data_IF_241756064968
#
_entry.id   IF_241756064968
#
_cell.length_a   1.000
_cell.length_b   1.000
_cell.length_c   1.000
_cell.angle_alpha   90.00
_cell.angle_beta   90.00
_cell.angle_gamma   90.00
#
_symmetry.space_group_name_H-M   'P 1'
#
loop_
_entity.id
_entity.type
_entity.pdbx_description
1 polymer ?
#
# COMPACT_ATOMS: atom_id res chain seq x y z
N UNK A 1 -36.42 -10.90 63.89
CA UNK A 1 -36.22 -8.97 63.57
C UNK A 1 -34.57 -9.50 63.31
N UNK A 2 -33.45 -10.45 61.70
CA UNK A 2 -32.80 -10.31 61.47
C UNK A 2 -32.22 -8.66 60.67
N UNK A 3 -31.06 -8.31 61.08
CA UNK A 3 -30.17 -7.21 60.51
C UNK A 3 -29.43 -8.18 59.32
N UNK A 4 -29.75 -7.89 57.95
CA UNK A 4 -29.31 -7.93 56.81
C UNK A 4 -28.02 -7.49 56.87
N UNK A 5 -26.49 -7.77 57.33
CA UNK A 5 -25.29 -7.08 57.11
C UNK A 5 -24.91 -7.09 55.53
N UNK A 6 -25.10 -6.03 55.11
CA UNK A 6 -24.48 -6.18 53.49
C UNK A 6 -22.50 -5.85 53.64
N UNK A 7 -22.29 -6.70 53.66
CA UNK A 7 -21.11 -6.41 53.56
C UNK A 7 -20.52 -6.17 52.38
N UNK A 8 -20.26 -4.70 51.69
CA UNK A 8 -19.78 -4.43 50.19
C UNK A 8 -18.28 -4.96 50.13
N UNK A 9 -18.15 -6.03 48.87
CA UNK A 9 -16.97 -6.55 48.88
C UNK A 9 -16.25 -5.53 48.60
N UNK A 10 -14.89 -4.99 49.34
CA UNK A 10 -13.90 -4.28 48.74
C UNK A 10 -13.17 -4.50 47.74
N UNK A 11 -13.12 -3.60 46.43
CA UNK A 11 -11.88 -4.18 45.09
C UNK A 11 -10.43 -4.44 45.89
N UNK A 12 -9.75 -5.55 45.66
CA UNK A 12 -8.73 -5.31 45.71
C UNK A 12 -7.54 -4.44 45.65
N UNK A 13 -6.69 -3.18 46.14
CA UNK A 13 -6.05 -2.25 45.65
C UNK A 13 -5.43 -1.92 44.49
N UNK A 14 -4.95 -3.52 44.14
CA UNK A 14 -4.33 -4.05 42.63
C UNK A 14 -5.11 -3.71 41.87
N UNK A 15 -6.40 -3.92 41.85
CA UNK A 15 -7.63 -3.98 40.58
C UNK A 15 -7.47 -2.51 40.69
N UNK A 16 -7.80 -1.35 41.87
CA UNK A 16 -8.13 0.18 41.61
C UNK A 16 -7.25 0.97 40.61
N UNK A 17 -5.24 0.47 41.04
CA UNK A 17 -4.60 1.03 40.64
C UNK A 17 -4.25 0.10 39.21
N UNK A 18 -4.70 -0.69 38.86
CA UNK A 18 -4.37 -0.88 37.42
C UNK A 18 -5.61 -0.17 36.39
N UNK A 19 -7.19 -0.17 36.92
CA UNK A 19 -8.10 0.19 36.26
C UNK A 19 -7.37 2.18 36.01
N UNK A 20 -6.82 3.01 37.20
CA UNK A 20 -7.08 3.71 36.88
C UNK A 20 -5.47 4.59 35.88
N UNK A 21 -4.32 3.07 35.93
CA UNK A 21 -3.38 3.12 35.11
C UNK A 21 -3.71 3.57 33.75
N UNK A 22 -4.87 2.21 33.53
CA UNK A 22 -5.58 1.99 31.82
C UNK A 22 -6.50 3.53 31.48
N UNK A 23 -7.21 4.09 32.53
CA UNK A 23 -7.81 4.85 32.16
C UNK A 23 -7.28 6.20 31.96
N UNK A 24 -5.67 6.32 32.36
CA UNK A 24 -4.75 7.12 31.99
C UNK A 24 -3.77 6.90 30.46
N UNK A 25 -3.86 6.04 30.48
CA UNK A 25 -3.60 5.24 29.14
C UNK A 25 -4.37 5.46 27.97
N UNK A 26 -5.88 5.59 27.95
CA UNK A 26 -6.64 5.28 27.04
C UNK A 26 -6.98 6.94 27.03
N UNK A 27 -6.73 8.29 27.99
CA UNK A 27 -6.65 9.15 27.99
C UNK A 27 -5.42 10.40 26.94
N UNK A 28 -4.01 9.37 27.59
CA UNK A 28 -3.23 9.79 26.92
C UNK A 28 -3.09 9.18 25.45
N UNK A 29 -3.79 8.47 25.30
CA UNK A 29 -4.26 7.67 23.53
C UNK A 29 -4.94 9.01 22.81
N UNK A 30 -6.19 9.71 23.81
CA UNK A 30 -6.93 9.87 22.65
C UNK A 30 -6.72 11.56 23.00
N UNK A 31 -5.68 12.24 23.85
CA UNK A 31 -4.72 13.51 23.43
C UNK A 31 -4.21 13.55 22.32
N UNK A 32 -3.18 12.40 22.23
CA UNK A 32 -2.31 12.41 21.21
C UNK A 32 -2.70 12.06 19.69
N UNK A 33 -4.24 11.05 19.80
CA UNK A 33 -5.02 11.16 18.97
C UNK A 33 -5.36 12.88 18.02
N UNK A 34 -6.18 13.94 19.31
CA UNK A 34 -6.71 14.95 19.16
C UNK A 34 -5.00 16.12 18.45
N UNK A 35 -3.84 16.40 19.23
CA UNK A 35 -2.98 17.04 18.97
C UNK A 35 -2.49 16.46 17.50
N UNK A 36 -2.50 15.49 17.06
CA UNK A 36 -2.11 15.07 15.75
C UNK A 36 -3.25 15.25 14.39
N UNK A 37 -4.99 15.47 14.96
CA UNK A 37 -5.55 15.65 13.99
C UNK A 37 -5.48 17.53 14.00
N UNK A 38 -5.09 17.94 15.32
CA UNK A 38 -5.04 19.58 15.68
C UNK A 38 -3.51 20.22 14.64
N UNK A 39 -3.13 19.00 14.49
CA UNK A 39 -1.62 19.14 13.41
C UNK A 39 -1.65 19.20 12.44
N UNK A 40 -3.14 19.21 12.29
CA UNK A 40 -3.25 18.26 10.49
C UNK A 40 -4.07 19.61 10.17
N UNK A 41 -4.91 19.44 10.67
CA UNK A 41 -5.63 20.70 10.44
C UNK A 41 -4.87 22.03 10.53
N UNK A 42 -3.75 22.86 11.12
CA UNK A 42 -3.23 23.63 11.11
C UNK A 42 -2.36 23.95 9.69
N UNK A 43 -2.20 22.70 9.11
CA UNK A 43 -1.38 22.40 7.96
C UNK A 43 -2.53 22.53 7.32
N UNK A 44 -3.50 22.04 7.09
CA UNK A 44 -4.28 22.45 5.63
C UNK A 44 -5.04 23.53 5.98
N UNK A 45 -4.92 24.66 6.59
CA UNK A 45 -5.29 26.34 7.05
C UNK A 45 -4.42 27.04 6.83
N UNK A 46 -3.02 26.49 6.73
CA UNK A 46 -2.10 27.22 6.14
C UNK A 46 -1.69 27.34 4.76
N UNK A 47 -2.26 25.76 4.27
CA UNK A 47 -2.06 25.84 3.39
C UNK A 47 -3.23 26.07 1.92
N UNK A 48 -4.11 27.37 2.20
CA UNK A 48 -4.94 27.66 1.56
C UNK A 48 -4.58 28.07 0.01
N UNK A 49 -3.73 27.12 -0.64
CA UNK A 49 -3.60 27.37 -1.90
C UNK A 49 -5.54 27.29 -2.61
N UNK A 50 -5.21 28.07 -4.15
CA UNK A 50 -6.04 28.94 -4.69
C UNK A 50 -6.60 27.26 -5.67
N UNK A 51 -7.64 26.55 -4.74
CA UNK A 51 -8.71 25.60 -5.56
C UNK A 51 -8.88 26.14 -7.23
N UNK A 52 -7.91 25.49 -7.95
CA UNK A 52 -8.19 25.52 -9.49
C UNK A 52 -9.21 24.62 -10.14
N UNK A 53 -10.64 24.53 -10.50
CA UNK A 53 -10.58 23.91 -11.18
C UNK A 53 -10.70 23.88 -12.33
N UNK A 54 -10.27 22.74 -12.97
CA UNK A 54 -10.52 22.69 -14.87
C UNK A 54 -11.12 22.31 -15.43
N UNK A 55 -12.12 22.59 -15.77
CA UNK A 55 -13.62 22.72 -16.78
C UNK A 55 -13.16 22.59 -18.41
N UNK A 56 -13.49 21.51 -18.90
CA UNK A 56 -12.96 21.37 -20.10
C UNK A 56 -14.40 21.63 -20.89
N UNK A 57 -15.58 21.42 -20.80
CA UNK A 57 -16.64 22.16 -21.67
C UNK A 57 -17.16 23.06 -20.97
N UNK A 58 -17.89 23.71 -21.63
CA UNK A 58 -18.59 25.27 -21.52
C UNK A 58 -20.01 25.14 -21.06
N UNK A 59 -20.67 24.07 -20.92
CA UNK A 59 -21.87 23.68 -20.84
C UNK A 59 -22.09 23.20 -19.37
N UNK A 60 -20.65 22.57 -18.90
CA UNK A 60 -20.37 22.21 -17.24
C UNK A 60 -19.54 23.20 -16.65
N UNK A 61 -19.42 24.21 -17.36
CA UNK A 61 -18.92 25.27 -16.84
C UNK A 61 -20.07 26.00 -15.94
N UNK A 62 -21.22 26.71 -17.00
CA UNK A 62 -21.92 27.39 -16.53
C UNK A 62 -22.79 26.64 -15.31
N UNK A 63 -23.24 25.25 -15.73
CA UNK A 63 -23.80 24.69 -14.79
C UNK A 63 -23.35 24.62 -13.03
N UNK A 64 -21.89 25.00 -13.26
CA UNK A 64 -20.79 24.63 -11.81
C UNK A 64 -21.08 26.36 -11.66
N UNK A 65 -20.86 26.83 -12.37
CA UNK A 65 -21.34 28.34 -11.88
C UNK A 65 -22.39 28.71 -11.43
N UNK A 66 -23.36 28.03 -11.81
CA UNK A 66 -25.36 28.54 -11.74
C UNK A 66 -25.52 27.93 -10.15
N UNK A 67 -24.93 27.09 -9.41
CA UNK A 67 -25.07 26.12 -8.04
C UNK A 67 -23.98 26.87 -7.30
N UNK A 68 -22.96 27.78 -7.67
CA UNK A 68 -22.26 28.20 -6.24
C UNK A 68 -23.02 29.17 -5.46
N UNK A 69 -22.88 29.19 -4.40
CA UNK A 69 -23.64 29.97 -3.89
C UNK A 69 -22.94 31.57 -3.79
N UNK A 70 -24.06 32.59 -4.43
CA UNK A 70 -23.60 33.89 -4.85
C UNK A 70 -23.58 34.51 -3.38
N UNK A 71 -21.92 34.47 -2.73
CA UNK A 71 -21.60 35.41 -1.76
C UNK A 71 -20.98 36.50 -2.27
N UNK A 72 -21.79 37.17 -2.75
CA UNK A 72 -21.32 38.70 -3.35
C UNK A 72 -22.03 39.64 -3.61
N UNK A 73 -22.10 41.01 -2.42
CA UNK A 73 -22.74 41.68 -2.02
C UNK A 73 -22.92 42.74 -3.62
N UNK A 74 -24.29 43.71 -4.24
CA UNK A 74 -24.02 43.95 -5.08
C UNK A 74 -23.83 45.32 -5.26
N UNK A 75 -23.43 46.11 -4.56
CA UNK A 75 -22.28 47.30 -4.09
C UNK A 75 -21.25 47.45 -4.91
N UNK A 76 -20.29 46.64 -5.53
CA UNK A 76 -19.25 46.55 -6.17
C UNK A 76 -18.99 47.26 -7.55
N UNK A 77 -20.03 47.66 -7.43
CA UNK A 77 -20.30 47.78 -9.43
C UNK A 77 -20.89 48.94 -9.38
N UNK A 78 -20.35 50.43 -9.03
CA UNK A 78 -20.43 51.78 -9.69
C UNK A 78 -18.94 52.53 -9.69
N UNK A 79 -18.65 52.96 -11.05
CA UNK A 79 -17.63 54.12 -11.82
C UNK A 79 -16.70 54.16 -11.16
N UNK A 80 -16.01 54.26 -12.62
CA UNK A 80 -14.64 54.23 -12.79
C UNK A 80 -14.39 54.85 -14.59
N UNK A 81 -15.41 55.61 -15.63
CA UNK A 81 -15.42 56.42 -16.20
C UNK A 81 -13.47 56.52 -16.55
N UNK A 82 -12.90 56.38 -18.01
CA UNK A 82 -12.68 57.47 -18.43
C UNK A 82 -11.68 57.26 -19.34
N UNK A 83 -12.71 56.98 -21.15
CA UNK A 83 -11.40 57.70 -22.15
C UNK A 83 -9.92 56.60 -22.54
N UNK A 84 -9.87 56.33 -23.66
CA UNK A 84 -9.26 56.56 -24.58
C UNK A 84 -8.48 55.57 -25.29
N UNK A 85 -9.21 55.48 -26.50
CA UNK A 85 -8.45 55.30 -27.92
C UNK A 85 -7.79 53.90 -28.49
N UNK A 86 -8.68 52.90 -29.53
CA UNK A 86 -8.42 52.69 -30.60
C UNK A 86 -6.84 52.02 -30.31
N UNK A 87 -7.41 50.48 -31.04
CA UNK A 87 -6.67 50.47 -32.63
C UNK A 87 -7.42 48.79 -32.78
N UNK A 88 -7.79 48.85 -33.67
CA UNK A 88 -8.38 47.63 -34.56
C UNK A 88 -7.48 46.95 -35.12
N UNK A 89 -6.64 45.53 -35.13
CA UNK A 89 -6.36 45.16 -35.72
C UNK A 89 -6.88 43.89 -35.72
N UNK A 90 -7.48 42.68 -36.78
CA UNK A 90 -8.03 41.90 -37.38
C UNK A 90 -7.50 40.35 -36.98
N UNK A 91 -8.81 39.61 -36.07
CA UNK A 91 -8.89 38.24 -35.91
C UNK A 91 -9.11 37.52 -37.25
N UNK A 92 -7.88 36.56 -37.49
CA UNK A 92 -8.47 35.85 -38.58
C UNK A 92 -8.89 34.38 -37.76
N UNK A 93 -10.14 34.12 -38.13
CA UNK A 93 -11.25 33.06 -37.96
C UNK A 93 -10.26 31.68 -38.46
N UNK A 94 -9.66 30.93 -37.58
CA UNK A 94 -9.40 29.47 -37.84
C UNK A 94 -10.10 28.93 -36.73
N UNK A 95 -10.67 27.84 -36.96
CA UNK A 95 -11.45 27.43 -36.22
C UNK A 95 -11.11 25.80 -35.49
N UNK A 96 -10.92 25.42 -34.32
CA UNK A 96 -10.64 24.26 -33.75
C UNK A 96 -9.57 24.44 -32.35
N UNK A 97 -9.92 25.04 -31.59
CA UNK A 97 -9.24 24.92 -30.24
C UNK A 97 -10.34 24.95 -29.43
N UNK A 98 -10.46 24.13 -28.63
CA UNK A 98 -11.65 23.94 -27.11
C UNK A 98 -10.82 24.98 -26.21
N UNK A 99 -11.91 25.75 -26.26
CA UNK A 99 -11.50 27.21 -24.96
C UNK A 99 -11.31 26.69 -23.43
N UNK A 100 -9.90 26.31 -22.57
CA UNK A 100 -9.84 26.35 -21.65
C UNK A 100 -10.36 27.50 -20.58
N UNK A 101 -11.00 27.70 -19.91
CA UNK A 101 -11.74 28.10 -18.95
C UNK A 101 -11.27 28.47 -17.22
N UNK A 102 -10.02 29.32 -16.95
CA UNK A 102 -9.79 29.14 -15.57
C UNK A 102 -10.08 30.16 -14.64
N UNK A 103 -11.09 29.74 -13.74
CA UNK A 103 -11.24 30.09 -12.91
C UNK A 103 -10.59 30.57 -11.42
N UNK A 104 -10.37 31.58 -11.37
CA UNK A 104 -9.62 32.06 -10.40
C UNK A 104 -10.45 32.59 -8.87
N UNK A 105 -10.16 32.10 -7.55
CA UNK A 105 -10.83 32.81 -6.73
C UNK A 105 -9.74 33.71 -6.13
N UNK A 106 -9.62 34.92 -6.12
CA UNK A 106 -8.65 36.16 -5.24
C UNK A 106 -9.04 35.66 -4.26
N UNK A 107 -8.22 35.23 -3.44
CA UNK A 107 -7.88 35.60 -1.98
C UNK A 107 -7.46 36.84 -1.54
N UNK A 108 -8.04 37.55 -1.24
CA UNK A 108 -7.40 39.64 -0.59
C UNK A 108 -6.89 38.92 0.28
N UNK A 109 -4.88 38.94 0.21
CA UNK A 109 -3.96 39.01 0.79
C UNK A 109 -3.09 39.21 0.32
N UNK A 110 -2.64 39.49 -1.28
CA UNK A 110 -1.03 39.30 -1.57
C UNK A 110 -0.89 40.96 -1.99
N UNK A 111 -0.01 41.42 -1.10
CA UNK A 111 0.71 42.78 -1.75
C UNK A 111 1.95 42.88 -2.58
N UNK A 112 2.37 41.57 -3.36
CA UNK A 112 3.55 41.44 -4.14
C UNK A 112 2.49 40.70 -5.53
N UNK A 113 1.65 41.59 -6.06
CA UNK A 113 1.02 40.84 -7.08
C UNK A 113 1.43 40.52 -8.44
N UNK A 114 2.00 38.77 -8.12
CA UNK A 114 2.38 38.03 -9.50
C UNK A 114 1.26 38.12 -9.80
N UNK A 115 0.56 38.34 -10.76
CA UNK A 115 0.05 37.60 -11.82
C UNK A 115 -0.03 36.70 -13.38
N UNK A 116 -0.44 35.47 -12.73
CA UNK A 116 0.34 34.39 -13.87
C UNK A 116 -0.58 34.63 -14.69
N UNK A 117 -0.36 35.33 -16.17
CA UNK A 117 -1.59 34.56 -17.27
C UNK A 117 -0.49 33.55 -18.10
N UNK A 118 -1.78 32.49 -18.07
CA UNK A 118 -1.49 31.38 -19.09
C UNK A 118 -1.99 31.50 -20.45
N UNK A 119 -1.07 31.23 -21.66
CA UNK A 119 -1.57 31.42 -23.00
C UNK A 119 -1.91 29.93 -23.29
N UNK A 120 -3.16 30.37 -24.42
CA UNK A 120 -3.78 28.73 -24.76
C UNK A 120 -2.71 27.64 -24.99
N UNK A 121 -1.55 27.85 -24.75
CA UNK A 121 -0.35 26.39 -24.96
C UNK A 121 -0.06 26.29 -23.28
N UNK A 122 -0.46 26.50 -22.60
CA UNK A 122 -0.48 26.28 -21.36
C UNK A 122 1.42 26.95 -20.42
N UNK A 123 1.51 27.87 -21.14
CA UNK A 123 2.68 28.39 -20.66
C UNK A 123 2.60 29.46 -19.62
N UNK A 124 3.44 29.54 -18.25
CA UNK A 124 3.48 30.79 -17.25
C UNK A 124 4.20 31.90 -17.74
N UNK A 125 3.89 32.65 -17.40
CA UNK A 125 4.76 34.16 -17.87
C UNK A 125 4.72 34.64 -16.86
N UNK A 126 6.22 34.75 -15.84
CA UNK A 126 6.32 35.58 -15.03
C UNK A 126 6.01 37.20 -15.72
N UNK A 127 5.32 38.16 -14.83
CA UNK A 127 5.63 39.35 -15.84
C UNK A 127 6.49 40.40 -15.18
N UNK A 128 7.20 39.95 -14.32
CA UNK A 128 8.37 41.11 -13.61
C UNK A 128 9.60 40.56 -14.79
N UNK A 129 9.55 39.12 -15.21
CA UNK A 129 10.98 39.19 -16.09
C UNK A 129 10.91 38.89 -17.48
N UNK A 130 9.20 38.38 -17.65
CA UNK A 130 9.08 38.25 -19.22
C UNK A 130 9.18 36.75 -19.25
N UNK A 131 9.78 36.12 -18.29
CA UNK A 131 10.12 34.62 -18.80
C UNK A 131 8.90 33.77 -18.93
N UNK A 132 9.02 32.45 -19.87
CA UNK A 132 8.32 31.59 -20.45
C UNK A 132 8.40 30.52 -19.58
N UNK A 133 8.01 30.03 -18.47
CA UNK A 133 8.35 29.01 -17.93
C UNK A 133 7.06 27.72 -18.94
N UNK A 134 7.53 26.57 -19.41
CA UNK A 134 7.04 25.60 -20.06
C UNK A 134 6.59 24.87 -18.88
N UNK A 135 4.91 24.72 -18.87
CA UNK A 135 4.51 23.62 -18.32
C UNK A 135 4.68 22.38 -18.03
N UNK A 136 5.33 22.18 -20.05
CA UNK A 136 5.71 20.80 -20.15
C UNK A 136 6.65 20.14 -19.84
N UNK A 137 6.90 19.31 -18.90
CA UNK A 137 7.86 18.25 -18.48
C UNK A 137 7.93 17.53 -19.12
N UNK A 138 8.26 17.27 -19.90
CA UNK A 138 8.41 15.61 -20.65
C UNK A 138 8.02 14.72 -19.88
N UNK A 139 6.36 14.60 -19.62
CA UNK A 139 6.26 13.20 -18.97
C UNK A 139 6.46 12.13 -19.20
N UNK A 140 7.36 11.05 -18.85
CA UNK A 140 7.41 9.80 -19.31
C UNK A 140 6.33 8.65 -18.61
N UNK A 141 6.85 7.93 -19.03
CA UNK A 141 6.26 6.34 -18.77
C UNK A 141 6.78 5.03 -18.96
N UNK A 142 7.31 5.03 -17.76
CA UNK A 142 8.12 3.57 -17.95
C UNK A 142 7.59 2.86 -16.72
N UNK A 143 8.19 1.23 -16.79
CA UNK A 143 7.88 0.45 -15.24
C UNK A 143 8.95 1.22 -14.19
N UNK A 144 8.71 1.30 -13.38
CA UNK A 144 9.08 1.77 -12.12
C UNK A 144 8.52 1.08 -11.08
N UNK A 145 9.36 0.18 -9.69
CA UNK A 145 9.16 0.03 -8.30
C UNK A 145 8.90 1.24 -7.45
N UNK A 146 7.73 1.76 -6.94
CA UNK A 146 7.48 2.78 -5.57
C UNK A 146 8.28 2.46 -4.90
N UNK A 147 9.00 1.65 -4.05
CA UNK A 147 9.45 1.31 -3.31
C UNK A 147 11.36 1.66 -3.49
N UNK A 148 11.92 1.78 -4.79
CA UNK A 148 12.91 1.57 -5.09
C UNK A 148 13.42 3.18 -6.04
N UNK A 149 12.51 3.26 -6.68
CA UNK A 149 12.35 4.57 -7.39
C UNK A 149 13.15 5.83 -7.21
N UNK A 150 14.39 6.03 -8.03
CA UNK A 150 14.83 7.65 -7.54
C UNK A 150 13.84 8.76 -7.89
N UNK A 151 14.63 9.84 -6.89
CA UNK A 151 13.46 11.23 -6.88
C UNK A 151 13.32 12.04 -8.08
N UNK A 152 14.43 11.80 -8.72
CA UNK A 152 14.29 11.99 -10.42
C UNK A 152 13.43 11.24 -11.29
N UNK A 153 13.93 10.26 -11.74
CA UNK A 153 12.78 9.26 -12.37
C UNK A 153 11.65 9.46 -11.48
N UNK A 154 10.95 9.62 -10.48
CA UNK A 154 9.52 10.10 -9.83
C UNK A 154 9.51 11.54 -10.55
N UNK A 155 10.13 12.63 -10.48
CA UNK A 155 9.76 13.88 -11.78
C UNK A 155 9.78 13.82 -13.14
N UNK A 156 10.57 12.48 -13.48
CA UNK A 156 10.60 12.21 -14.66
C UNK A 156 8.77 11.70 -15.15
N UNK A 157 8.88 10.90 -14.30
CA UNK A 157 6.70 9.91 -14.20
C UNK A 157 6.07 11.28 -13.83
N UNK A 158 6.23 12.37 -13.71
CA UNK A 158 5.40 13.74 -14.00
C UNK A 158 5.14 14.13 -12.09
N UNK A 159 5.89 13.87 -11.49
CA UNK A 159 5.58 14.28 -9.89
C UNK A 159 6.18 15.48 -9.92
N UNK A 160 5.84 16.66 -8.77
CA UNK A 160 6.44 17.62 -8.54
C UNK A 160 7.85 17.43 -7.35
N UNK A 161 8.79 17.95 -7.55
CA UNK A 161 9.90 18.02 -6.88
C UNK A 161 9.72 17.75 -5.03
N UNK A 162 8.35 18.25 -4.74
CA UNK A 162 7.73 17.94 -3.18
C UNK A 162 7.15 17.19 -2.99
N UNK A 163 6.51 16.58 -4.22
CA UNK A 163 5.81 14.79 -4.61
C UNK A 163 6.89 13.83 -4.17
N UNK A 164 7.67 14.15 -5.10
CA UNK A 164 8.78 13.18 -5.27
C UNK A 164 9.63 12.73 -3.92
N UNK A 165 10.03 14.07 -3.51
CA UNK A 165 10.54 14.02 -2.25
C UNK A 165 9.77 13.00 -0.68
N UNK A 166 8.73 13.57 -0.83
CA UNK A 166 7.55 13.14 0.08
C UNK A 166 7.23 11.33 -0.04
N UNK A 167 7.55 10.95 -1.03
CA UNK A 167 7.55 9.90 -1.41
C UNK A 167 8.31 9.18 -0.71
N UNK A 168 10.13 9.85 -0.97
CA UNK A 168 11.21 9.39 -0.71
C UNK A 168 11.39 8.95 0.92
N UNK A 169 10.75 10.33 1.38
CA UNK A 169 10.81 10.28 2.94
C UNK A 169 9.97 9.39 3.54
N UNK A 170 8.82 8.88 2.80
CA UNK A 170 8.23 8.43 3.35
C UNK A 170 8.72 6.94 3.02
N UNK A 171 9.16 5.98 2.69
CA UNK A 171 9.68 4.92 2.58
C UNK A 171 11.16 5.28 3.62
N UNK A 172 12.18 6.23 3.82
CA UNK A 172 13.58 6.38 4.72
C UNK A 172 12.65 6.43 6.00
N UNK A 173 11.66 6.70 5.94
CA UNK A 173 10.86 6.22 7.85
C UNK A 173 10.22 4.89 7.93
N UNK A 174 10.49 4.06 6.92
CA UNK A 174 10.40 2.62 6.78
C UNK A 174 8.82 2.18 6.18
N UNK A 175 8.09 3.39 5.49
CA UNK A 175 7.07 3.43 4.95
C UNK A 175 7.34 2.41 3.52
N UNK A 176 6.40 1.17 3.36
CA UNK A 176 6.68 0.20 2.26
C UNK A 176 5.42 0.41 1.42
N UNK A 177 5.08 0.60 -0.09
CA UNK A 177 4.25 -0.34 -0.79
C UNK A 177 3.87 -1.32 -1.30
N UNK A 178 3.60 -2.25 -0.35
CA UNK A 178 2.71 -3.93 -0.73
C UNK A 178 1.99 -3.88 -1.79
N UNK A 179 1.12 -2.87 -2.44
CA UNK A 179 0.15 -3.13 -3.21
C UNK A 179 -0.09 -1.73 -4.12
N UNK A 180 -0.02 -1.87 -5.85
CA UNK A 180 -0.69 -0.71 -6.26
C UNK A 180 -1.39 0.30 -5.41
N UNK A 181 -1.95 -0.34 -4.99
CA UNK A 181 -3.59 -0.32 -4.26
C UNK A 181 -2.84 0.77 -2.91
N UNK A 182 -1.80 0.91 -2.80
CA UNK A 182 -1.32 1.45 -1.19
C UNK A 182 -0.26 2.71 -1.85
N UNK A 183 0.43 3.15 -3.44
CA UNK A 183 0.80 3.89 -3.56
C UNK A 183 -0.73 4.84 -4.38
N UNK A 184 -1.69 4.13 -5.12
CA UNK A 184 -2.54 5.47 -4.66
C UNK A 184 -3.64 6.07 -3.78
N UNK A 185 -3.10 5.38 -2.39
CA UNK A 185 -3.87 5.59 -1.45
C UNK A 185 -2.88 7.03 -0.74
N UNK A 186 -1.40 7.17 -1.36
CA UNK A 186 -1.00 8.23 -0.85
C UNK A 186 -1.34 9.20 -1.25
N UNK A 187 -1.15 10.61 -0.26
CA UNK A 187 -1.69 11.66 -0.45
C UNK A 187 -1.24 12.77 -1.67
N UNK A 188 0.47 12.12 -1.57
CA UNK A 188 0.61 13.16 -2.38
C UNK A 188 0.44 12.21 -4.50
N UNK A 189 -0.64 11.38 -4.31
CA UNK A 189 -0.42 10.82 -5.61
C UNK A 189 -1.64 11.24 -5.93
N UNK A 190 -2.10 12.41 -7.01
CA UNK A 190 -3.37 12.34 -7.34
C UNK A 190 -4.01 11.40 -8.50
N UNK A 191 -5.27 10.62 -8.09
CA UNK A 191 -5.97 9.44 -8.99
C UNK A 191 -5.68 9.88 -10.47
N UNK A 192 -5.65 11.25 -11.19
CA UNK A 192 -5.24 11.07 -12.64
C UNK A 192 -3.41 10.46 -12.81
N UNK A 193 -2.66 10.93 -11.92
CA UNK A 193 -1.23 10.51 -12.24
C UNK A 193 -1.32 8.99 -11.96
N UNK A 194 -1.95 8.29 -10.50
CA UNK A 194 -2.03 6.78 -11.07
C UNK A 194 -2.67 6.43 -11.65
N UNK A 195 -3.87 6.63 -12.43
CA UNK A 195 -4.14 6.12 -13.68
C UNK A 195 -3.64 5.94 -14.31
N UNK A 196 -2.86 6.75 -14.61
CA UNK A 196 -1.84 6.81 -16.11
C UNK A 196 -0.68 5.70 -15.52
N UNK A 197 -0.07 6.10 -14.12
CA UNK A 197 0.94 5.33 -14.10
C UNK A 197 0.47 3.80 -13.41
N UNK A 198 -0.59 3.12 -13.21
CA UNK A 198 -1.23 2.05 -12.63
C UNK A 198 0.00 1.06 -13.53
N UNK A 199 -0.40 1.12 -14.98
CA UNK A 199 0.54 -0.23 -15.43
C UNK A 199 1.43 0.04 -15.39
N UNK A 200 2.59 0.61 -14.70
CA UNK A 200 4.25 0.83 -15.44
C UNK A 200 4.48 0.48 -13.82
N UNK A 201 3.46 0.20 -12.57
CA UNK A 201 3.73 0.02 -11.20
C UNK A 201 4.33 -1.87 -11.27
N UNK A 202 5.25 -1.61 -10.95
CA UNK A 202 6.05 -2.91 -10.69
C UNK A 202 6.34 -3.09 -9.84
N UNK A 203 5.44 -4.06 -8.47
CA UNK A 203 6.62 -4.37 -7.14
C UNK A 203 6.59 -5.92 -7.33
N UNK A 204 7.57 -6.40 -7.24
CA UNK A 204 7.83 -7.75 -6.77
C UNK A 204 7.08 -8.53 -5.48
N UNK A 205 6.85 -9.42 -6.04
CA UNK A 205 6.09 -10.25 -4.88
C UNK A 205 7.36 -11.14 -4.31
N UNK A 206 7.19 -11.05 -2.87
CA UNK A 206 8.35 -11.38 -2.29
C UNK A 206 8.22 -13.22 -2.10
N UNK A 207 9.37 -13.37 -2.25
CA UNK A 207 9.32 -15.31 -2.83
C UNK A 207 9.48 -15.89 -1.37
N UNK A 208 8.77 -16.83 -0.87
CA UNK A 208 8.58 -17.17 0.06
C UNK A 208 10.22 -18.33 0.94
N UNK A 209 10.05 -18.77 -0.39
CA UNK A 209 11.76 -19.45 -0.26
C UNK A 209 12.86 -19.23 0.04
N UNK A 210 12.84 -17.65 -0.86
CA UNK A 210 14.28 -16.96 -0.22
C UNK A 210 14.28 -16.10 0.30
N UNK A 211 13.15 -15.58 0.65
CA UNK A 211 12.71 -14.62 1.78
C UNK A 211 13.72 -14.83 2.96
N UNK A 212 14.43 -13.63 3.69
CA UNK A 212 15.02 -13.76 4.99
C UNK A 212 13.95 -12.80 5.96
N UNK A 213 14.25 -13.17 7.54
CA UNK A 213 13.45 -12.52 8.26
C UNK A 213 13.07 -10.74 8.37
N UNK A 214 13.99 -10.00 7.68
CA UNK A 214 13.24 -8.66 7.11
C UNK A 214 12.77 -8.69 6.50
N UNK A 215 12.85 -9.21 5.77
CA UNK A 215 11.54 -9.26 4.10
C UNK A 215 10.49 -9.54 4.64
N UNK A 216 10.19 -10.57 5.64
CA UNK A 216 9.04 -11.60 6.25
C UNK A 216 8.56 -10.64 6.75
N UNK A 217 8.72 -10.23 7.71
CA UNK A 217 8.68 -9.32 8.66
C UNK A 217 7.74 -7.93 7.86
N UNK A 218 8.25 -7.59 6.74
CA UNK A 218 7.63 -5.99 6.36
C UNK A 218 6.60 -6.55 5.54
N UNK A 219 5.79 -8.16 5.51
CA UNK A 219 4.29 -7.98 5.32
C UNK A 219 3.69 -7.55 6.32
N UNK A 220 2.33 -7.18 5.65
CA UNK A 220 0.79 -7.24 6.64
C UNK A 220 0.45 -8.11 7.33
N UNK A 221 0.55 -7.62 8.56
CA UNK A 221 0.28 -8.52 9.67
C UNK A 221 1.31 -9.83 10.16
N UNK A 222 2.72 -9.58 9.52
CA UNK A 222 3.89 -10.77 10.01
C UNK A 222 4.79 -10.10 10.85
N UNK A 223 4.51 -10.09 11.85
CA UNK A 223 5.51 -9.81 13.30
C UNK A 223 6.60 -10.29 13.13
N UNK A 224 8.22 -10.50 13.72
CA UNK A 224 9.55 -10.67 13.94
C UNK A 224 8.80 -12.24 14.37
N UNK A 225 7.89 -12.48 15.18
CA UNK A 225 7.27 -13.85 15.47
C UNK A 225 7.33 -14.57 14.28
N UNK A 226 5.95 -14.24 13.74
CA UNK A 226 5.41 -15.37 12.86
C UNK A 226 6.52 -15.26 11.37
N UNK A 227 7.71 -14.73 11.15
CA UNK A 227 8.89 -14.11 9.91
C UNK A 227 9.66 -15.14 10.50
N UNK A 228 9.76 -15.68 11.71
CA UNK A 228 10.82 -16.39 12.38
C UNK A 228 10.07 -18.21 12.18
N UNK A 229 8.72 -17.99 12.97
CA UNK A 229 7.92 -19.06 12.69
C UNK A 229 7.85 -19.63 11.31
N UNK A 230 7.62 -18.90 9.62
CA UNK A 230 7.86 -19.29 8.04
C UNK A 230 8.88 -19.60 8.20
N UNK A 231 10.11 -19.09 8.78
CA UNK A 231 12.03 -19.52 8.15
C UNK A 231 12.24 -21.08 8.58
N UNK A 232 11.20 -21.36 9.87
CA UNK A 232 11.25 -22.65 11.09
C UNK A 232 10.61 -23.20 9.71
N UNK A 233 9.58 -23.45 9.78
CA UNK A 233 8.32 -24.10 8.89
C UNK A 233 8.79 -24.45 7.93
N UNK A 234 9.30 -23.59 6.89
CA UNK A 234 10.27 -23.41 5.48
C UNK A 234 11.10 -24.85 5.64
N UNK A 235 12.27 -24.35 6.39
CA UNK A 235 13.11 -25.60 6.74
C UNK A 235 13.07 -26.90 7.08
N UNK A 236 11.91 -26.88 7.61
CA UNK A 236 11.41 -28.61 7.70
C UNK A 236 10.95 -29.41 6.67
N UNK A 237 10.09 -27.74 5.65
CA UNK A 237 9.56 -28.09 4.57
C UNK A 237 10.64 -28.62 3.60
N UNK A 238 11.35 -28.81 4.01
CA UNK A 238 12.39 -28.19 2.51
C UNK A 238 12.81 -27.23 1.56
N UNK A 239 11.28 -26.07 2.16
CA UNK A 239 11.15 -25.39 1.15
C UNK A 239 9.36 -25.10 0.88
N UNK A 240 8.62 -25.02 0.79
CA UNK A 240 7.15 -24.09 0.64
C UNK A 240 6.79 -24.52 -1.12
N UNK A 241 6.24 -25.35 -1.19
CA UNK A 241 5.72 -26.15 -2.56
C UNK A 241 4.43 -25.51 -2.95
N UNK A 242 3.59 -25.16 -1.93
CA UNK A 242 2.34 -23.89 -2.11
C UNK A 242 1.93 -23.09 -1.20
N UNK A 243 1.58 -21.92 -1.48
CA UNK A 243 1.30 -21.01 -0.39
C UNK A 243 0.29 -21.42 1.04
N UNK A 244 -0.74 -21.84 0.57
CA UNK A 244 -1.07 -22.34 1.39
C UNK A 244 -0.51 -23.33 2.69
N UNK A 245 0.33 -23.87 2.68
CA UNK A 245 0.96 -24.48 3.64
C UNK A 245 1.46 -23.36 4.79
N UNK A 246 1.57 -21.77 4.78
CA UNK A 246 1.53 -20.65 5.55
C UNK A 246 0.72 -20.95 6.69
N UNK A 247 -0.17 -21.90 6.32
CA UNK A 247 -2.01 -22.19 7.37
C UNK A 247 -1.37 -23.22 7.93
N UNK A 248 -0.76 -24.20 7.69
CA UNK A 248 -0.04 -24.83 8.81
C UNK A 248 0.81 -25.02 9.58
N UNK A 249 1.48 -23.36 9.81
CA UNK A 249 1.97 -22.54 11.10
C UNK A 249 0.78 -22.91 12.20
N UNK A 250 1.33 -23.15 13.32
CA UNK A 250 0.17 -22.69 14.61
C UNK A 250 0.16 -21.44 14.88
N UNK A 251 -1.02 -20.63 14.81
CA UNK A 251 -1.50 -19.65 15.23
C UNK A 251 -1.39 -18.87 13.71
N UNK A 252 -1.51 -19.28 12.64
CA UNK A 252 -1.39 -18.14 11.26
C UNK A 252 -2.70 -19.19 10.91
N UNK A 253 -3.77 -17.67 11.03
CA UNK A 253 -4.94 -17.80 10.41
C UNK A 253 -5.38 -17.68 9.33
N UNK A 254 -6.46 -17.84 8.69
CA UNK A 254 -6.97 -17.80 7.19
C UNK A 254 -6.71 -16.04 6.98
N UNK A 255 -7.08 -14.80 7.94
CA UNK A 255 -6.92 -13.51 8.04
C UNK A 255 -5.27 -13.19 7.55
N UNK A 256 -4.72 -13.53 8.27
CA UNK A 256 -3.72 -13.50 7.80
C UNK A 256 -3.09 -13.64 6.49
N UNK A 257 -3.46 -15.07 6.46
CA UNK A 257 -3.20 -15.72 4.82
C UNK A 257 -3.66 -14.81 3.80
N UNK A 258 -4.81 -14.32 3.81
CA UNK A 258 -5.66 -13.65 3.01
C UNK A 258 -5.25 -11.82 3.18
N UNK A 259 -4.76 -11.43 4.09
CA UNK A 259 -3.43 -10.39 3.98
C UNK A 259 -2.60 -10.23 3.43
N UNK A 260 -1.88 -11.04 2.77
CA UNK A 260 -0.71 -11.29 2.64
C UNK A 260 -0.42 -12.46 0.98
N UNK A 261 -1.58 -13.42 0.86
CA UNK A 261 -1.57 -14.06 0.15
C UNK A 261 -1.21 -13.75 -1.77
N UNK A 262 -1.31 -12.57 -2.10
CA UNK A 262 -1.11 -11.73 -3.21
C UNK A 262 0.22 -11.04 -3.19
N UNK A 263 0.80 -10.97 -2.23
CA UNK A 263 2.13 -10.04 -2.13
C UNK A 263 3.72 -11.03 -2.02
N UNK A 264 3.50 -12.82 -1.95
CA UNK A 264 4.20 -13.31 -1.92
C UNK A 264 4.06 -14.46 -3.37
N UNK A 265 5.17 -15.41 -3.27
CA UNK A 265 5.26 -16.01 -4.82
C UNK A 265 6.02 -17.00 -4.01
N UNK A 266 6.07 -18.37 -4.87
CA UNK A 266 6.67 -19.40 -4.58
C UNK A 266 7.75 -20.03 -5.92
N UNK A 267 8.25 -19.05 -6.31
CA UNK A 267 9.17 -19.47 -7.27
C UNK A 267 9.82 -21.03 -7.96
N UNK A 268 9.41 -21.23 -9.43
CA UNK A 268 9.83 -22.64 -9.32
C UNK A 268 11.66 -22.95 -9.07
N UNK A 269 12.41 -22.12 -9.34
CA UNK A 269 13.36 -22.29 -8.82
C UNK A 269 14.18 -22.29 -7.84
N UNK A 270 12.99 -21.92 -6.80
CA UNK A 270 13.47 -21.54 -5.42
C UNK A 270 13.07 -22.71 -4.53
N UNK A 271 12.45 -23.85 -5.11
CA UNK A 271 11.64 -24.67 -4.93
C UNK A 271 12.75 -25.86 -4.79
N UNK A 272 13.91 -26.63 -3.99
CA UNK A 272 14.63 -27.68 -3.52
C UNK A 272 13.36 -29.37 -3.44
N UNK A 273 13.32 -29.64 -4.79
CA UNK A 273 12.73 -30.95 -4.35
C UNK A 273 12.93 -32.00 -2.89
N UNK A 274 12.13 -32.16 -2.10
CA UNK A 274 12.28 -33.06 -1.03
C UNK A 274 12.37 -34.64 -1.10
N UNK A 275 14.15 -35.00 -0.69
CA UNK A 275 14.84 -36.18 -1.16
C UNK A 275 14.02 -37.06 -0.14
N UNK A 276 12.48 -37.51 -0.10
CA UNK A 276 12.09 -38.30 0.76
C UNK A 276 12.75 -40.35 0.92
N UNK A 277 12.77 -40.03 -0.47
CA UNK A 277 12.97 -41.77 -0.86
C UNK A 277 14.45 -41.84 -0.67
N UNK A 278 15.67 -41.14 0.05
CA UNK A 278 16.80 -41.69 0.05
C UNK A 278 17.39 -40.65 1.87
N UNK A 279 16.65 -40.39 2.31
CA UNK A 279 17.08 -39.85 3.91
C UNK A 279 16.52 -40.78 4.63
N UNK A 280 16.88 -40.59 5.70
CA UNK A 280 17.58 -41.92 6.90
C UNK A 280 15.70 -41.56 7.88
N UNK A 281 15.58 -42.20 8.79
CA UNK A 281 14.40 -42.16 9.55
C UNK A 281 14.33 -40.57 10.51
N UNK A 282 15.61 -40.39 11.15
CA UNK A 282 15.68 -39.43 11.85
C UNK A 282 15.88 -37.85 10.82
N UNK A 283 15.64 -37.41 9.77
CA UNK A 283 15.37 -36.95 8.71
C UNK A 283 14.13 -36.92 8.69
N UNK A 284 13.87 -37.58 8.01
CA UNK A 284 12.15 -37.80 7.62
C UNK A 284 11.26 -37.71 8.34
N UNK A 285 11.32 -37.87 9.87
CA UNK A 285 10.67 -37.68 11.52
C UNK A 285 10.32 -35.98 11.05
N UNK A 286 11.20 -34.89 10.79
CA UNK A 286 11.01 -33.50 11.28
C UNK A 286 10.10 -33.34 10.13
N UNK A 287 9.84 -33.77 8.91
CA UNK A 287 9.08 -32.45 8.09
C UNK A 287 7.63 -33.61 8.83
N UNK A 288 6.99 -31.79 8.36
CA UNK A 288 5.86 -32.15 9.24
C UNK A 288 4.43 -32.53 8.84
N UNK A 289 4.65 -33.33 7.37
CA UNK A 289 3.77 -34.01 7.36
C UNK A 289 4.09 -35.70 7.47
N UNK A 290 5.17 -35.95 7.51
CA UNK A 290 5.36 -37.43 7.69
C UNK A 290 5.82 -37.51 9.50
N UNK A 291 5.84 -36.89 10.55
CA UNK A 291 6.36 -37.07 11.19
C UNK A 291 7.09 -38.60 12.45
N UNK A 292 7.39 -39.17 13.23
CA UNK A 292 8.01 -40.41 13.63
C UNK A 292 7.29 -41.89 13.49
N UNK A 293 6.12 -40.88 13.20
CA UNK A 293 5.28 -42.77 13.27
C UNK A 293 5.98 -43.42 11.53
N UNK A 294 5.27 -42.60 10.58
CA UNK A 294 5.23 -42.40 9.27
C UNK A 294 6.67 -42.81 8.74
N UNK A 295 8.14 -41.88 9.24
CA UNK A 295 9.05 -42.11 9.06
C UNK A 295 9.98 -43.72 9.14
N UNK A 296 9.78 -43.65 10.21
CA UNK A 296 9.61 -45.41 10.38
C UNK A 296 8.95 -46.31 9.24
N UNK A 297 7.89 -45.87 9.13
CA UNK A 297 6.79 -46.99 7.81
C UNK A 297 7.31 -46.66 6.77
N UNK A 298 7.83 -45.31 6.07
CA UNK A 298 8.79 -45.13 4.92
C UNK A 298 9.53 -45.90 4.88
N UNK A 299 10.98 -46.09 5.63
CA UNK A 299 11.92 -47.07 5.74
C UNK A 299 11.94 -48.35 5.24
N UNK A 300 10.66 -48.77 6.13
CA UNK A 300 10.44 -50.58 6.32
C UNK A 300 9.39 -50.43 4.39
N UNK A 301 8.93 -49.70 4.17
CA UNK A 301 8.17 -49.36 3.11
C UNK A 301 8.88 -49.39 1.68
N UNK A 302 10.23 -49.07 1.91
CA UNK A 302 11.24 -48.85 0.87
C UNK A 302 11.94 -50.03 0.97
N UNK A 303 12.24 -50.37 2.03
CA UNK A 303 12.77 -52.01 1.97
C UNK A 303 12.20 -52.88 1.66
N UNK A 304 10.96 -53.45 1.58
CA UNK A 304 9.58 -54.33 1.21
C UNK A 304 9.25 -53.91 -0.53
N UNK A 305 9.86 -53.16 -1.00
CA UNK A 305 8.90 -52.71 -2.00
C UNK A 305 9.38 -52.36 -3.24
N UNK A 306 9.26 -52.65 -4.28
CA UNK A 306 10.28 -52.27 -5.77
C UNK A 306 9.82 -50.84 -5.55
N UNK A 307 10.73 -50.15 -5.84
CA UNK A 307 11.22 -48.60 -6.40
C UNK A 307 10.18 -47.88 -7.49
N UNK A 308 9.49 -48.85 -8.77
CA UNK A 308 8.01 -48.68 -9.02
C UNK A 308 7.35 -48.28 -8.15
N UNK A 309 6.80 -48.99 -7.34
CA UNK A 309 6.10 -48.90 -6.14
C UNK A 309 6.37 -47.56 -4.92
N UNK A 310 7.30 -47.00 -4.70
CA UNK A 310 7.61 -45.53 -3.86
C UNK A 310 7.23 -44.56 -4.91
N UNK A 311 5.46 -43.95 -3.97
CA UNK A 311 4.77 -43.17 -4.31
C UNK A 311 3.93 -42.26 -2.94
N UNK A 312 3.78 -41.70 -3.28
CA UNK A 312 3.11 -41.12 -2.09
C UNK A 312 1.68 -42.01 -1.55
N UNK A 313 1.25 -42.27 -2.66
CA UNK A 313 -0.37 -42.49 -2.95
C UNK A 313 -0.11 -44.14 -2.36
N UNK A 314 1.20 -44.83 -2.56
CA UNK A 314 1.03 -46.06 -2.31
C UNK A 314 1.64 -46.51 -0.83
N UNK A 315 1.73 -45.08 -0.11
CA UNK A 315 2.21 -44.95 1.49
C UNK A 315 1.26 -44.95 1.53
N UNK A 316 -0.03 -43.90 1.48
CA UNK A 316 -1.36 -44.06 1.60
C UNK A 316 -2.00 -45.15 2.26
N UNK A 317 -1.83 -45.86 0.57
CA UNK A 317 -2.70 -47.08 0.00
C UNK A 317 -2.07 -48.46 1.58
N UNK A 318 -1.00 -48.35 1.98
CA UNK A 318 -0.27 -48.73 2.42
C UNK A 318 -0.27 -48.66 4.23
N UNK A 319 -0.97 -47.59 4.46
CA UNK A 319 -1.38 -47.28 5.76
C UNK A 319 -0.58 -46.42 6.68
N UNK A 320 0.86 -46.41 6.07
CA UNK A 320 1.78 -45.98 6.49
C UNK A 320 2.05 -43.89 6.42
N UNK A 321 0.92 -43.43 5.51
CA UNK A 321 0.66 -41.90 6.01
C UNK A 321 -0.91 -42.03 6.01
N UNK A 322 -1.30 -41.16 6.78
CA UNK A 322 -2.80 -40.50 7.18
C UNK A 322 -3.18 -39.72 6.35
N UNK A 323 -4.51 -40.19 5.65
CA UNK A 323 -5.15 -39.68 3.95
C UNK A 323 -4.61 -38.25 3.59
N UNK A 324 -5.07 -37.38 5.11
CA UNK A 324 -4.79 -35.93 5.06
C UNK A 324 -3.49 -35.14 4.81
N UNK A 325 -2.30 -36.46 5.44
CA UNK A 325 -1.12 -36.13 5.05
C UNK A 325 -0.56 -36.24 3.88
N UNK A 326 -0.65 -37.40 3.48
CA UNK A 326 -0.88 -37.61 2.12
C UNK A 326 -1.20 -36.67 1.15
N UNK A 327 -2.50 -36.19 0.96
CA UNK A 327 -2.86 -35.13 0.22
C UNK A 327 -2.02 -33.89 0.16
N UNK A 328 -1.94 -33.88 1.57
CA UNK A 328 -0.63 -32.16 1.41
C UNK A 328 0.87 -32.41 1.07
N UNK A 329 1.41 -34.29 1.22
CA UNK A 329 2.84 -34.29 1.01
C UNK A 329 2.68 -34.47 -0.42
N UNK A 330 1.77 -35.42 -1.44
CA UNK A 330 1.34 -35.39 -2.91
C UNK A 330 1.29 -33.78 -3.64
N UNK A 331 1.18 -33.00 -2.72
CA UNK A 331 1.48 -31.57 -3.71
C UNK A 331 2.80 -30.51 -2.75
N UNK A 332 3.44 -31.68 -2.57
CA UNK A 332 4.68 -31.09 -2.23
C UNK A 332 6.14 -32.19 -3.71
N UNK A 333 6.88 -31.18 -3.78
CA UNK A 333 7.88 -31.42 -5.06
C UNK A 333 8.73 -31.87 -3.94
N UNK A 334 8.62 -34.01 -4.55
CA UNK A 334 9.22 -34.45 -4.27
C UNK A 334 10.86 -35.26 -5.36
N UNK A 335 11.68 -35.55 -4.75
CA UNK A 335 12.90 -35.74 -5.63
C UNK A 335 11.75 -36.86 -6.15
N UNK A 336 12.31 -37.32 -7.35
CA UNK A 336 12.44 -39.16 -8.06
C UNK A 336 13.70 -39.28 -7.63
N UNK A 337 13.30 -40.63 -7.85
CA UNK A 337 14.34 -41.97 -7.20
C UNK A 337 15.00 -41.94 -8.08
#
# INVERSE_FOLDING_TARGET
MGKEDREGKRLPVSFITGTIALVFLIVGYQVALFLNRAAISKILSEEVTTDTVYIADRALAESVLSEAPRTVSPDAYQTGDNNGRHSSDNVREDGRHADHIIIRKDSQNDRDGIRIESDARGYRIDRKTGERYSRNRNVENFPFNPNTVSAEDLQRLGFSEKQARAIVNYRLKGGKFNRKSDFAKSFVVADSVYRRLEPYIDIPLLDLNTADSTALDGLPGIGGYFARKIIEYRDRLHGFSYKEQLMDIHNFDREKFNGLHDLVTISEESITPYPMWTLPEDSLRLHPYIGSYSAHGIVIYRENNPVEMWTVKGLADAGVLKPEMAEKLARCRIARH
#
